data_IF_668106350466
#
_entry.id   IF_668106350466
#
_cell.length_a   1.000
_cell.length_b   1.000
_cell.length_c   1.000
_cell.angle_alpha   90.00
_cell.angle_beta   90.00
_cell.angle_gamma   90.00
#
_symmetry.space_group_name_H-M   'P 1'
#
loop_
_entity.id
_entity.type
_entity.pdbx_description
1 polymer ?
#
# COMPACT_ATOMS: atom_id res chain seq x y z
N UNK A 1 -35.79 26.01 33.69
CA UNK A 1 -35.18 25.35 33.87
C UNK A 1 -34.41 25.68 32.11
N UNK A 2 -32.96 25.69 32.49
CA UNK A 2 -31.73 26.73 31.51
C UNK A 2 -31.80 24.49 30.72
N UNK A 3 -31.77 24.72 29.53
CA UNK A 3 -31.10 23.71 29.03
C UNK A 3 -29.72 23.12 29.04
N UNK A 4 -28.90 22.81 30.13
CA UNK A 4 -27.59 22.50 30.37
C UNK A 4 -26.87 22.62 28.72
N UNK A 5 -25.49 23.57 28.82
CA UNK A 5 -25.30 23.88 27.40
C UNK A 5 -24.68 22.23 27.13
N UNK A 6 -24.71 21.79 25.50
CA UNK A 6 -24.09 21.09 25.29
C UNK A 6 -22.39 20.93 25.60
N UNK A 7 -21.65 19.91 25.83
CA UNK A 7 -19.86 20.27 25.25
C UNK A 7 -19.36 20.58 24.35
N UNK A 8 -18.28 21.56 24.27
CA UNK A 8 -17.95 22.18 23.32
C UNK A 8 -17.21 21.39 22.86
N UNK A 9 -17.57 19.68 22.35
CA UNK A 9 -17.11 18.68 21.71
C UNK A 9 -18.43 18.15 21.04
N UNK A 10 -19.97 18.43 21.74
CA UNK A 10 -20.93 18.24 21.32
C UNK A 10 -21.63 19.44 19.86
N UNK A 11 -21.10 20.58 20.37
CA UNK A 11 -21.09 22.46 19.67
C UNK A 11 -20.13 21.54 18.25
N UNK A 12 -19.21 21.10 18.27
CA UNK A 12 -18.69 21.04 16.70
C UNK A 12 -19.22 20.00 15.97
N UNK A 13 -19.27 19.12 16.71
CA UNK A 13 -20.13 18.01 16.03
C UNK A 13 -22.02 18.17 15.61
N UNK A 14 -22.22 18.85 16.04
CA UNK A 14 -23.74 19.61 15.70
C UNK A 14 -23.88 19.24 14.04
N UNK A 15 -23.75 18.38 13.56
CA UNK A 15 -23.29 18.24 12.15
C UNK A 15 -25.02 18.35 11.39
N UNK A 16 -25.52 19.45 11.62
CA UNK A 16 -26.92 19.35 10.57
C UNK A 16 -27.06 18.91 9.07
N UNK A 17 -25.24 18.54 8.49
CA UNK A 17 -25.31 18.26 7.44
C UNK A 17 -25.76 16.51 7.57
N UNK A 18 -25.42 16.12 8.76
CA UNK A 18 -25.77 14.16 8.72
C UNK A 18 -27.31 14.09 8.18
N UNK A 19 -27.87 15.20 8.22
CA UNK A 19 -29.51 14.92 8.51
C UNK A 19 -30.22 15.02 6.94
N UNK A 20 -29.39 15.62 6.17
CA UNK A 20 -29.23 16.01 4.42
C UNK A 20 -29.63 14.90 3.70
N UNK A 21 -30.22 14.84 2.99
CA UNK A 21 -30.39 13.53 1.95
C UNK A 21 -29.23 14.00 0.95
N UNK A 22 -28.46 14.95 0.46
CA UNK A 22 -27.37 15.47 -0.09
C UNK A 22 -26.00 14.77 0.12
N UNK A 23 -26.11 14.61 1.73
CA UNK A 23 -24.97 14.03 2.63
C UNK A 23 -25.15 12.31 2.34
N UNK A 24 -26.13 11.77 2.30
CA UNK A 24 -26.43 10.64 2.50
C UNK A 24 -26.22 9.79 0.65
N UNK A 25 -26.80 10.86 0.03
CA UNK A 25 -25.93 10.45 -1.41
C UNK A 25 -24.77 10.72 -1.94
N UNK A 26 -24.14 11.45 -1.49
CA UNK A 26 -22.55 11.43 -1.31
C UNK A 26 -21.95 9.87 -0.62
N UNK A 27 -22.08 9.83 0.68
CA UNK A 27 -21.89 8.36 1.04
C UNK A 27 -22.11 6.95 0.19
N UNK A 28 -23.41 7.19 -0.11
CA UNK A 28 -23.88 6.12 -0.90
C UNK A 28 -23.04 5.96 -2.32
N UNK A 29 -22.58 7.53 -3.00
CA UNK A 29 -21.97 7.09 -4.33
C UNK A 29 -20.48 6.87 -3.73
N UNK A 30 -19.63 7.06 -2.93
CA UNK A 30 -18.29 6.90 -2.86
C UNK A 30 -18.69 5.05 -2.49
N UNK A 31 -19.31 5.01 -1.44
CA UNK A 31 -19.95 3.28 -1.49
C UNK A 31 -20.01 2.59 -2.86
N UNK A 32 -20.60 2.96 -3.57
CA UNK A 32 -20.86 2.44 -5.00
C UNK A 32 -19.48 2.38 -5.57
N UNK A 33 -19.00 3.60 -5.87
CA UNK A 33 -17.54 3.47 -6.37
C UNK A 33 -16.42 3.01 -5.81
N UNK A 34 -16.19 2.52 -4.73
CA UNK A 34 -15.28 1.55 -4.28
C UNK A 34 -15.69 -0.04 -4.71
N UNK A 35 -17.06 -0.29 -4.40
CA UNK A 35 -17.51 -1.44 -5.35
C UNK A 35 -17.08 -1.80 -7.07
N UNK A 36 -17.70 -0.81 -7.78
CA UNK A 36 -17.99 -0.60 -8.78
C UNK A 36 -17.10 -0.37 -10.18
N UNK A 37 -15.96 0.75 -9.13
CA UNK A 37 -14.96 1.53 -10.31
C UNK A 37 -14.15 1.84 -9.41
N UNK A 38 -13.82 1.12 -8.51
CA UNK A 38 -12.23 1.45 -7.41
C UNK A 38 -11.11 2.33 -7.93
N UNK A 39 -10.89 2.50 -9.57
CA UNK A 39 -9.96 2.90 -10.20
C UNK A 39 -10.37 4.85 -9.83
N UNK A 40 -11.37 5.36 -9.61
CA UNK A 40 -12.03 6.77 -9.46
C UNK A 40 -11.58 7.22 -8.18
N UNK A 41 -11.24 6.22 -7.12
CA UNK A 41 -10.81 6.26 -5.65
C UNK A 41 -9.23 6.13 -5.85
N UNK A 42 -8.65 5.38 -6.37
CA UNK A 42 -7.71 4.81 -6.59
C UNK A 42 -7.03 6.33 -7.33
N UNK A 43 -7.62 6.46 -7.96
CA UNK A 43 -7.01 7.88 -8.88
C UNK A 43 -6.82 9.03 -7.67
N UNK A 44 -7.59 9.26 -6.77
CA UNK A 44 -7.79 10.59 -5.77
C UNK A 44 -6.91 10.18 -4.85
N UNK A 45 -6.30 9.07 -4.38
CA UNK A 45 -5.32 8.07 -3.56
C UNK A 45 -3.79 8.58 -3.83
N UNK A 46 -3.65 8.65 -5.41
CA UNK A 46 -2.51 8.58 -6.00
C UNK A 46 -1.67 7.46 -5.91
N UNK A 47 -2.57 6.15 -6.37
CA UNK A 47 -2.07 4.95 -6.25
C UNK A 47 -2.13 4.40 -7.59
N UNK A 48 -1.13 3.92 -8.46
CA UNK A 48 -0.80 3.72 -9.41
C UNK A 48 -1.96 2.49 -9.95
N UNK A 49 -2.42 2.35 -10.75
CA UNK A 49 -3.21 1.78 -11.89
C UNK A 49 -3.65 1.40 -12.98
N UNK A 50 -4.42 0.44 -13.25
CA UNK A 50 -4.58 0.31 -14.63
C UNK A 50 -6.41 -0.53 -14.96
N UNK A 51 -7.06 0.09 -15.66
CA UNK A 51 -8.36 -1.17 -15.76
C UNK A 51 -7.98 -1.60 -16.78
N UNK A 52 -8.73 -2.72 -16.72
CA UNK A 52 -9.04 -3.59 -18.30
C UNK A 52 -10.11 -3.68 -18.73
N UNK A 53 -10.29 -4.20 -20.08
CA UNK A 53 -11.41 -3.92 -21.01
C UNK A 53 -12.19 -4.20 -20.09
N UNK A 54 -12.29 -4.91 -18.72
CA UNK A 54 -13.99 -5.54 -18.11
C UNK A 54 -14.14 -4.06 -17.60
N UNK A 55 -13.45 -3.30 -17.02
CA UNK A 55 -13.52 -2.44 -16.21
C UNK A 55 -12.77 -2.71 -14.66
N UNK A 56 -12.15 -3.92 -14.91
CA UNK A 56 -11.64 -4.70 -13.65
C UNK A 56 -10.41 -4.07 -13.12
N UNK A 57 -10.17 -3.25 -12.17
CA UNK A 57 -8.96 -2.35 -11.92
C UNK A 57 -8.10 -3.79 -11.44
N UNK A 58 -6.33 -2.75 -11.40
CA UNK A 58 -4.98 -3.45 -11.02
C UNK A 58 -4.53 -2.73 -10.87
N UNK A 59 -3.78 -2.72 -9.43
CA UNK A 59 -3.11 -1.62 -9.09
C UNK A 59 -1.41 -2.48 -8.31
N UNK A 60 -0.83 -1.48 -8.43
CA UNK A 60 0.71 -1.41 -8.13
C UNK A 60 0.78 -0.67 -6.99
N UNK A 61 1.60 -1.02 -6.05
CA UNK A 61 1.84 -0.52 -4.75
C UNK A 61 2.42 0.64 -4.70
N UNK A 62 2.50 1.21 -3.52
CA UNK A 62 3.32 2.84 -3.94
C UNK A 62 4.85 2.57 -3.88
N UNK A 63 5.74 1.77 -3.80
CA UNK A 63 7.01 0.96 -3.84
C UNK A 63 7.55 0.36 -5.27
N UNK A 64 7.04 0.42 -6.22
CA UNK A 64 7.11 -0.10 -7.62
C UNK A 64 8.12 0.62 -8.32
N UNK A 65 9.23 -0.03 -9.11
CA UNK A 65 10.42 0.37 -10.35
C UNK A 65 9.99 -0.59 -11.25
N UNK A 66 9.58 0.43 -12.14
CA UNK A 66 9.66 0.28 -13.83
C UNK A 66 10.95 -0.38 -14.25
N UNK A 67 10.72 -1.42 -14.51
CA UNK A 67 11.60 -2.60 -15.42
C UNK A 67 11.04 -2.43 -16.67
N UNK A 68 12.61 -1.80 -17.99
CA UNK A 68 12.03 -2.05 -19.24
C UNK A 68 11.36 -3.21 -20.13
N UNK A 69 10.69 -3.34 -20.85
CA UNK A 69 9.72 -4.31 -21.23
C UNK A 69 10.54 -5.63 -21.49
N UNK A 70 12.25 -5.37 -21.91
CA UNK A 70 12.62 -6.78 -22.61
C UNK A 70 13.53 -7.48 -21.18
N UNK A 71 12.97 -6.98 -19.43
CA UNK A 71 13.82 -7.34 -18.88
C UNK A 71 12.74 -8.09 -17.76
N UNK A 72 11.44 -8.54 -18.30
CA UNK A 72 10.79 -9.32 -17.97
C UNK A 72 10.47 -11.07 -18.48
N UNK A 73 11.41 -10.97 -19.74
CA UNK A 73 11.18 -12.40 -20.39
C UNK A 73 12.20 -13.16 -20.60
N UNK A 74 13.36 -12.81 -20.34
CA UNK A 74 14.73 -13.28 -20.43
C UNK A 74 15.52 -13.94 -18.91
N UNK A 75 15.84 -15.04 -18.87
CA UNK A 75 16.67 -15.76 -18.07
C UNK A 75 17.52 -14.65 -16.86
N UNK A 76 18.34 -14.15 -17.87
CA UNK A 76 19.17 -13.04 -17.83
C UNK A 76 18.82 -12.17 -16.26
N UNK A 77 17.16 -11.79 -16.68
CA UNK A 77 16.60 -10.63 -15.81
C UNK A 77 16.34 -11.01 -14.91
N UNK A 78 16.34 -12.06 -14.18
CA UNK A 78 16.09 -13.02 -13.14
C UNK A 78 16.81 -12.07 -11.83
N UNK A 79 18.04 -12.09 -11.99
CA UNK A 79 19.19 -11.55 -11.32
C UNK A 79 18.89 -10.00 -10.75
N UNK A 80 18.47 -9.00 -11.93
CA UNK A 80 18.43 -8.01 -11.94
C UNK A 80 16.93 -7.67 -10.81
N UNK A 81 15.67 -8.68 -11.51
CA UNK A 81 14.38 -8.39 -10.84
C UNK A 81 14.83 -8.93 -9.04
N UNK A 82 16.12 -10.12 -8.81
CA UNK A 82 16.24 -10.35 -7.31
C UNK A 82 17.00 -9.08 -6.76
N UNK A 83 17.94 -8.08 -7.60
CA UNK A 83 18.36 -7.02 -6.81
C UNK A 83 17.94 -6.09 -6.80
N UNK A 84 16.76 -6.13 -7.28
CA UNK A 84 15.36 -4.58 -6.92
C UNK A 84 15.21 -5.23 -5.64
N UNK A 85 14.47 -6.71 -5.52
CA UNK A 85 13.44 -7.05 -4.45
C UNK A 85 14.71 -6.98 -3.33
N UNK A 86 15.47 -7.56 -2.96
CA UNK A 86 16.83 -7.66 -1.73
C UNK A 86 16.99 -5.67 -1.90
N UNK A 87 16.93 -5.05 -2.94
CA UNK A 87 16.67 -3.46 -2.39
C UNK A 87 15.68 -2.90 -1.44
N UNK A 88 14.87 -3.66 -1.62
CA UNK A 88 13.60 -3.61 -0.79
C UNK A 88 12.68 -2.75 -1.64
N UNK A 89 12.56 -2.78 -3.01
CA UNK A 89 12.06 -2.04 -4.46
C UNK A 89 11.46 -3.55 -4.91
N UNK A 90 10.27 -3.07 -5.55
CA UNK A 90 9.11 -4.17 -6.04
C UNK A 90 9.51 -3.77 -7.68
N UNK A 91 9.53 -4.60 -8.27
CA UNK A 91 9.88 -4.47 -9.57
C UNK A 91 8.64 -4.30 -9.89
N UNK A 92 7.87 -3.24 -11.73
CA UNK A 92 6.68 -3.89 -11.73
C UNK A 92 6.46 -5.22 -12.22
N UNK A 93 5.42 -5.68 -12.37
CA UNK A 93 5.11 -6.86 -12.63
C UNK A 93 3.94 -6.79 -14.19
N UNK A 94 4.37 -7.43 -15.01
CA UNK A 94 3.68 -7.34 -16.33
C UNK A 94 2.24 -7.02 -16.46
N UNK A 95 2.11 -7.57 -16.05
CA UNK A 95 0.27 -7.66 -15.32
C UNK A 95 0.12 -7.15 -13.94
N UNK A 96 -0.75 -6.26 -13.77
CA UNK A 96 -1.22 -5.19 -12.50
C UNK A 96 -1.71 -6.21 -11.75
N UNK A 97 -1.32 -6.16 -10.66
CA UNK A 97 -2.00 -7.68 -9.61
C UNK A 97 -3.03 -7.28 -9.23
N UNK A 98 -4.19 -8.42 -8.77
CA UNK A 98 -5.73 -7.66 -8.25
C UNK A 98 -5.51 -7.06 -7.09
N UNK A 99 -6.40 -6.54 -7.04
CA UNK A 99 -6.77 -5.49 -6.00
C UNK A 99 -8.25 -5.78 -5.00
N UNK A 100 -8.39 -6.13 -3.85
CA UNK A 100 -9.81 -6.44 -3.13
C UNK A 100 -10.18 -5.18 -2.26
N UNK A 101 -11.09 -4.85 -2.50
CA UNK A 101 -11.52 -3.64 -1.58
C UNK A 101 -12.62 -4.41 -0.44
N UNK A 102 -12.78 -4.08 0.82
CA UNK A 102 -13.22 -4.45 1.78
C UNK A 102 -14.77 -3.95 1.83
N UNK A 103 -15.43 -4.25 2.12
CA UNK A 103 -16.57 -3.71 2.23
C UNK A 103 -16.88 -2.93 3.46
N UNK A 104 -17.35 -1.45 2.69
CA UNK A 104 -17.60 -0.20 3.45
C UNK A 104 -18.49 -0.38 4.63
N UNK A 105 -17.69 0.00 5.58
CA UNK A 105 -18.49 0.61 6.77
C UNK A 105 -18.97 1.72 7.68
N UNK A 106 -19.75 1.76 7.38
CA UNK A 106 -20.45 3.22 7.50
C UNK A 106 -20.71 3.98 8.99
N UNK A 107 -20.32 5.27 9.26
CA UNK A 107 -20.03 5.52 10.73
C UNK A 107 -19.41 5.01 11.50
N UNK A 108 -18.07 5.14 11.52
CA UNK A 108 -17.04 4.68 12.43
C UNK A 108 -16.69 5.87 12.71
N UNK A 109 -16.95 5.40 14.34
CA UNK A 109 -17.03 6.05 15.93
C UNK A 109 -15.63 6.62 15.89
N UNK A 110 -14.92 7.19 16.52
CA UNK A 110 -13.69 7.55 17.01
C UNK A 110 -13.94 7.83 18.32
N UNK A 111 -13.16 7.89 18.87
CA UNK A 111 -12.78 6.92 20.21
C UNK A 111 -11.96 7.88 20.57
N UNK A 112 -11.78 8.55 21.70
CA UNK A 112 -10.50 9.78 22.29
C UNK A 112 -9.65 8.49 23.27
N UNK A 113 -8.60 9.31 23.50
CA UNK A 113 -7.72 8.33 24.84
C UNK A 113 -8.33 7.60 25.98
N UNK A 114 -9.46 8.35 26.25
CA UNK A 114 -10.09 7.75 27.68
C UNK A 114 -11.50 7.06 26.99
N UNK A 115 -11.66 6.93 26.17
CA UNK A 115 -12.62 6.38 25.80
C UNK A 115 -14.05 6.73 25.17
N UNK A 116 -14.12 7.82 25.33
CA UNK A 116 -15.15 8.91 25.10
C UNK A 116 -15.47 9.34 23.61
N UNK A 117 -16.53 9.36 23.26
CA UNK A 117 -16.85 9.75 21.59
C UNK A 117 -16.66 11.00 21.02
N UNK A 118 -15.50 11.36 20.32
CA UNK A 118 -15.02 12.18 19.77
C UNK A 118 -15.20 12.57 18.26
N UNK A 119 -15.57 11.95 17.67
CA UNK A 119 -16.51 11.83 16.38
C UNK A 119 -16.27 10.40 15.34
N UNK A 120 -17.29 10.80 14.38
CA UNK A 120 -17.17 9.53 13.42
C UNK A 120 -16.96 10.09 11.91
N UNK A 121 -16.13 8.90 11.43
CA UNK A 121 -15.94 9.13 9.78
C UNK A 121 -17.07 8.65 9.40
N UNK A 122 -17.92 9.28 8.23
CA UNK A 122 -18.85 8.76 7.27
C UNK A 122 -18.64 7.26 6.84
N UNK A 123 -17.38 6.80 6.35
CA UNK A 123 -17.17 5.76 5.45
C UNK A 123 -15.74 5.73 5.57
N UNK A 124 -15.49 4.28 5.75
CA UNK A 124 -14.11 3.33 5.85
C UNK A 124 -14.00 2.28 5.63
N UNK A 125 -13.18 1.63 4.62
CA UNK A 125 -12.86 0.15 4.27
C UNK A 125 -10.96 0.51 4.18
N UNK A 126 -10.77 -1.01 3.43
CA UNK A 126 -9.28 -0.95 3.32
C UNK A 126 -9.06 -1.74 1.67
N UNK A 127 -7.82 -0.85 0.67
CA UNK A 127 -7.53 -1.70 -0.15
C UNK A 127 -6.53 -2.47 -0.16
N UNK A 128 -6.68 -4.22 -0.63
CA UNK A 128 -5.49 -4.79 -0.48
C UNK A 128 -5.35 -4.38 -1.82
N UNK A 129 -3.56 -4.88 -1.90
CA UNK A 129 -2.76 -4.51 -3.36
C UNK A 129 -2.06 -6.30 -3.12
N UNK A 130 -2.39 -7.04 -3.77
CA UNK A 130 -1.79 -8.20 -3.79
C UNK A 130 -0.35 -8.02 -4.42
N UNK A 131 0.46 -9.07 -3.86
CA UNK A 131 2.40 -8.69 -4.46
C UNK A 131 2.09 -9.97 -5.16
N UNK A 132 2.68 -9.39 -6.56
CA UNK A 132 3.54 -10.64 -7.34
C UNK A 132 4.82 -11.55 -6.12
N UNK A 133 4.60 -12.69 -6.35
CA UNK A 133 5.62 -13.14 -5.32
C UNK A 133 6.45 -14.17 -6.07
N UNK A 134 7.80 -13.97 -6.25
CA UNK A 134 8.47 -14.75 -7.12
C UNK A 134 9.03 -16.18 -6.23
N UNK A 135 8.49 -17.25 -6.98
CA UNK A 135 8.17 -18.47 -6.13
C UNK A 135 9.48 -19.03 -6.88
N UNK A 136 10.87 -19.60 -6.02
CA UNK A 136 12.04 -20.22 -6.88
C UNK A 136 11.85 -21.39 -5.81
N UNK A 137 12.00 -22.30 -7.24
CA UNK A 137 11.76 -23.44 -7.34
C UNK A 137 13.52 -23.88 -7.10
N UNK A 138 13.68 -24.89 -6.11
CA UNK A 138 14.68 -25.67 -5.98
C UNK A 138 14.69 -27.23 -6.16
N UNK A 139 15.91 -27.80 -6.63
CA UNK A 139 16.22 -29.31 -5.91
C UNK A 139 17.59 -28.98 -5.31
N UNK A 140 17.73 -30.37 -4.73
CA UNK A 140 18.63 -30.89 -3.99
C UNK A 140 19.47 -31.49 -5.59
N UNK A 141 20.83 -30.85 -5.51
CA UNK A 141 21.73 -31.63 -6.77
C UNK A 141 22.36 -32.46 -5.94
N UNK A 142 22.22 -33.99 -6.31
CA UNK A 142 22.86 -34.93 -6.19
C UNK A 142 24.35 -34.36 -6.03
N UNK A 143 25.53 -34.60 -5.23
CA UNK A 143 26.49 -34.65 -5.19
C UNK A 143 27.68 -35.47 -6.51
N UNK A 144 27.06 -36.41 -6.88
CA UNK A 144 27.92 -36.80 -8.52
C UNK A 144 27.39 -36.17 -9.91
N UNK A 145 26.91 -35.08 -9.89
CA UNK A 145 26.81 -34.27 -10.87
C UNK A 145 27.53 -32.47 -10.99
N UNK A 146 28.96 -32.81 -10.13
CA UNK A 146 29.55 -31.10 -10.02
C UNK A 146 30.45 -31.31 -11.10
N UNK A 147 30.24 -30.15 -11.81
CA UNK A 147 31.25 -29.58 -12.82
C UNK A 147 32.46 -28.99 -11.90
N UNK A 148 33.73 -29.10 -12.83
CA UNK A 148 34.87 -28.25 -12.58
C UNK A 148 34.38 -26.42 -11.77
N UNK A 149 33.29 -26.10 -12.87
CA UNK A 149 33.03 -24.38 -12.19
C UNK A 149 32.30 -24.76 -10.84
N UNK A 150 31.68 -25.31 -9.99
CA UNK A 150 31.36 -25.30 -8.97
C UNK A 150 32.39 -25.37 -7.75
N UNK A 151 33.47 -26.27 -7.88
CA UNK A 151 34.97 -25.95 -7.01
C UNK A 151 35.36 -24.71 -7.18
N UNK A 152 35.50 -24.03 -8.25
CA UNK A 152 36.09 -23.09 -8.50
C UNK A 152 35.74 -21.70 -7.73
N UNK A 153 34.46 -22.13 -7.37
CA UNK A 153 33.49 -20.65 -6.89
C UNK A 153 33.37 -21.38 -5.11
N UNK A 154 33.56 -22.52 -4.60
CA UNK A 154 33.86 -22.60 -3.33
C UNK A 154 34.97 -22.27 -3.14
N UNK A 155 36.45 -22.55 -4.04
CA UNK A 155 37.23 -21.75 -3.58
C UNK A 155 37.59 -20.14 -3.38
N UNK A 156 36.55 -19.69 -3.82
CA UNK A 156 36.43 -18.32 -3.79
C UNK A 156 35.22 -17.34 -2.88
N UNK A 157 35.05 -18.59 -1.95
CA UNK A 157 33.78 -18.00 -0.69
C UNK A 157 34.06 -18.57 0.25
N UNK A 158 35.24 -19.24 0.54
CA UNK A 158 35.14 -19.45 2.14
C UNK A 158 34.30 -20.50 3.05
N UNK A 159 34.61 -21.80 3.14
CA UNK A 159 33.56 -22.37 3.94
C UNK A 159 33.14 -21.54 5.24
N UNK A 160 31.67 -21.24 5.59
CA UNK A 160 31.18 -21.95 6.92
C UNK A 160 29.49 -22.48 6.83
N UNK A 161 29.34 -23.18 7.58
CA UNK A 161 27.71 -23.13 7.62
C UNK A 161 27.22 -22.20 8.64
N UNK A 162 25.69 -22.17 8.06
CA UNK A 162 24.83 -22.36 9.81
C UNK A 162 23.15 -21.68 9.11
N UNK A 163 22.33 -22.26 9.61
CA UNK A 163 21.21 -22.10 9.15
C UNK A 163 20.28 -20.79 9.74
N UNK A 164 18.89 -21.16 8.60
CA UNK A 164 17.60 -21.01 8.86
C UNK A 164 17.19 -19.23 9.48
N UNK A 165 16.66 -18.60 8.56
CA UNK A 165 16.04 -17.08 9.71
C UNK A 165 14.70 -16.99 8.56
N UNK A 166 13.21 -17.03 9.41
CA UNK A 166 12.27 -16.68 9.77
C UNK A 166 12.40 -14.94 9.66
N UNK A 167 11.73 -14.13 8.67
CA UNK A 167 10.84 -13.04 8.99
C UNK A 167 11.51 -11.78 9.71
N UNK A 168 12.15 -11.23 9.12
CA UNK A 168 12.81 -9.37 9.10
C UNK A 168 14.00 -9.15 10.22
N UNK A 169 14.72 -8.54 8.96
CA UNK A 169 15.75 -7.54 9.84
C UNK A 169 16.97 -8.26 9.11
N UNK A 170 18.42 -7.46 9.21
CA UNK A 170 19.77 -7.77 8.73
C UNK A 170 20.51 -7.01 9.91
N UNK A 171 21.00 -7.41 11.04
CA UNK A 171 21.87 -7.39 11.62
C UNK A 171 23.43 -8.31 11.32
N UNK A 172 24.03 -7.67 10.51
CA UNK A 172 25.44 -8.14 10.48
C UNK A 172 26.02 -8.24 11.48
N UNK A 173 26.71 -8.85 12.27
CA UNK A 173 27.61 -9.08 13.22
C UNK A 173 29.17 -8.18 12.63
N UNK A 174 29.53 -7.24 13.53
CA UNK A 174 30.59 -6.84 13.21
C UNK A 174 31.02 -5.83 11.98
N UNK A 175 30.07 -5.21 11.47
CA UNK A 175 30.16 -4.31 10.57
C UNK A 175 29.29 -2.82 10.38
N UNK A 176 30.11 -1.99 11.30
CA UNK A 176 29.48 -0.65 11.45
C UNK A 176 29.62 0.28 10.08
N UNK A 177 29.78 -0.29 8.98
CA UNK A 177 29.76 0.95 7.82
C UNK A 177 28.80 -0.27 6.36
N UNK A 178 28.02 0.21 6.38
CA UNK A 178 27.03 0.10 5.01
C UNK A 178 27.97 0.56 3.98
N UNK A 179 28.58 -0.54 2.98
CA UNK A 179 29.71 0.11 1.87
C UNK A 179 28.29 -0.12 0.82
N UNK A 180 27.92 0.35 -0.27
CA UNK A 180 27.10 0.31 -1.25
C UNK A 180 27.53 -0.79 -2.07
N UNK A 181 26.69 -2.19 -2.27
CA UNK A 181 26.96 -3.26 -2.53
C UNK A 181 27.06 -3.07 -4.31
N UNK A 182 28.12 -2.86 -5.12
CA UNK A 182 28.46 -2.83 -6.44
C UNK A 182 27.85 -4.16 -7.72
N UNK A 183 26.96 -4.62 -7.01
CA UNK A 183 26.93 -5.87 -7.11
C UNK A 183 26.26 -6.53 -7.99
N UNK A 184 27.24 -7.28 -9.48
CA UNK A 184 26.31 -7.83 -10.57
C UNK A 184 25.68 -9.10 -9.80
N UNK A 185 24.76 -9.38 -11.26
CA UNK A 185 23.82 -10.82 -11.23
C UNK A 185 24.57 -11.79 -10.31
N UNK A 186 25.69 -12.28 -10.43
CA UNK A 186 26.47 -13.16 -10.07
C UNK A 186 26.50 -13.47 -8.92
N UNK A 187 26.61 -11.54 -8.29
CA UNK A 187 26.78 -11.94 -6.53
C UNK A 187 25.41 -12.12 -5.84
N UNK A 188 24.31 -11.62 -6.50
CA UNK A 188 22.98 -12.31 -5.97
C UNK A 188 23.17 -14.08 -5.80
N UNK A 189 23.17 -14.26 -6.86
CA UNK A 189 23.05 -15.49 -6.49
C UNK A 189 23.72 -16.41 -5.76
N UNK A 190 25.50 -15.78 -5.72
CA UNK A 190 26.74 -16.34 -4.74
C UNK A 190 25.96 -15.63 -3.61
N UNK A 191 25.26 -14.71 -3.00
CA UNK A 191 24.64 -14.93 -1.98
C UNK A 191 23.83 -15.85 -1.70
N UNK A 192 22.85 -16.05 -2.44
CA UNK A 192 21.79 -17.01 -2.56
C UNK A 192 22.76 -18.69 -2.54
N UNK A 193 23.49 -18.73 -3.45
CA UNK A 193 24.17 -20.08 -2.79
C UNK A 193 25.06 -20.26 -1.57
N UNK A 194 25.86 -19.28 -0.74
CA UNK A 194 26.33 -18.97 -0.22
C UNK A 194 25.41 -18.92 0.90
N UNK A 195 23.96 -18.49 1.49
CA UNK A 195 23.27 -18.83 2.39
C UNK A 195 22.58 -19.90 2.46
N UNK A 196 21.98 -20.72 1.21
CA UNK A 196 21.41 -21.52 1.68
C UNK A 196 21.79 -22.96 0.89
N UNK A 197 23.23 -22.54 0.83
CA UNK A 197 23.95 -24.18 0.21
C UNK A 197 23.62 -24.44 -1.39
N UNK A 198 23.70 -25.56 -1.67
CA UNK A 198 23.86 -26.35 -2.61
C UNK A 198 22.35 -26.61 -3.48
N UNK A 199 21.58 -24.98 -3.79
CA UNK A 199 20.80 -25.41 -4.58
C UNK A 199 20.81 -25.06 -5.83
N UNK A 200 19.65 -25.73 -6.52
CA UNK A 200 19.62 -25.36 -8.34
C UNK A 200 18.43 -25.07 -8.26
N UNK A 201 18.59 -23.56 -8.78
CA UNK A 201 17.12 -23.22 -9.06
C UNK A 201 16.51 -23.88 -10.57
N UNK A 202 15.53 -24.92 -9.75
CA UNK A 202 15.02 -25.67 -11.02
C UNK A 202 13.80 -24.86 -12.06
N UNK A 203 13.35 -23.73 -11.26
CA UNK A 203 12.56 -22.60 -12.40
C UNK A 203 12.17 -21.70 -10.85
N UNK A 204 12.15 -20.27 -11.97
CA UNK A 204 10.94 -19.38 -11.25
C UNK A 204 9.99 -19.21 -11.88
N UNK A 205 8.44 -19.06 -11.15
CA UNK A 205 7.61 -18.71 -11.05
C UNK A 205 6.74 -17.20 -10.51
N UNK A 206 5.97 -16.57 -11.35
CA UNK A 206 5.25 -15.55 -10.62
C UNK A 206 3.81 -16.37 -10.13
N UNK A 207 3.76 -16.31 -8.90
CA UNK A 207 2.83 -16.96 -8.07
C UNK A 207 1.88 -15.89 -6.92
N UNK A 208 0.30 -15.84 -6.80
CA UNK A 208 -0.37 -15.47 -6.54
C UNK A 208 -0.11 -16.04 -5.14
N UNK A 209 0.45 -15.54 -4.17
CA UNK A 209 0.25 -15.76 -2.69
C UNK A 209 -1.12 -14.62 -1.80
N UNK A 210 -1.95 -14.61 -1.02
CA UNK A 210 -2.88 -14.73 -0.21
C UNK A 210 -2.61 -13.83 0.58
N UNK A 211 -1.46 -14.29 1.36
CA UNK A 211 -0.81 -13.48 2.51
C UNK A 211 0.09 -12.39 1.98
N UNK A 212 0.62 -12.29 0.76
CA UNK A 212 1.60 -11.12 0.54
C UNK A 212 0.57 -9.84 0.21
N UNK A 213 0.55 -9.26 0.85
CA UNK A 213 -0.32 -7.80 0.14
C UNK A 213 0.02 -6.31 0.98
N UNK A 214 -0.13 -5.22 0.31
CA UNK A 214 -0.47 -3.86 0.75
C UNK A 214 -1.65 -4.07 1.30
N UNK A 215 -2.15 -3.77 2.43
CA UNK A 215 -3.29 -2.70 3.24
C UNK A 215 -3.10 -1.39 2.88
N UNK A 216 -4.00 -0.74 2.13
CA UNK A 216 -3.97 0.85 2.30
C UNK A 216 -5.74 0.85 3.11
N UNK A 217 -5.76 1.24 4.31
CA UNK A 217 -7.09 2.16 4.78
C UNK A 217 -7.42 3.56 4.66
N UNK A 218 -8.77 3.49 4.11
CA UNK A 218 -9.44 4.71 3.72
C UNK A 218 -10.11 5.00 4.70
N UNK A 219 -10.06 6.67 4.94
CA UNK A 219 -11.35 7.12 5.89
C UNK A 219 -11.75 8.22 4.94
N UNK A 220 -13.50 8.02 4.50
CA UNK A 220 -14.05 9.22 4.46
C UNK A 220 -14.68 10.09 5.10
N UNK A 221 -14.59 11.01 4.66
CA UNK A 221 -15.49 12.26 5.19
C UNK A 221 -16.32 13.11 3.52
N UNK A 222 -17.54 12.65 4.22
CA UNK A 222 -18.59 13.44 3.63
C UNK A 222 -18.64 14.97 3.39
N UNK A 223 -18.77 15.87 3.01
CA UNK A 223 -19.40 17.25 2.74
C UNK A 223 -20.28 17.94 1.69
N UNK A 224 -21.54 18.32 1.95
CA UNK A 224 -22.24 18.82 1.32
C UNK A 224 -21.69 20.24 0.75
N UNK A 225 -21.32 20.73 1.35
CA UNK A 225 -20.18 22.00 1.69
C UNK A 225 -19.00 22.17 2.55
N UNK A 226 -18.00 22.60 1.91
CA UNK A 226 -17.12 23.07 2.69
C UNK A 226 -16.93 24.84 2.54
N UNK A 227 -17.20 24.98 4.03
CA UNK A 227 -17.23 27.21 4.07
C UNK A 227 -15.73 27.71 4.13
N UNK A 228 -15.07 26.28 5.11
CA UNK A 228 -13.50 26.82 5.80
C UNK A 228 -13.11 25.67 5.77
N UNK A 229 -11.12 25.94 5.19
CA UNK A 229 -10.55 24.65 5.28
C UNK A 229 -10.01 24.71 6.51
N UNK A 230 -9.91 25.91 7.66
CA UNK A 230 -9.44 25.85 9.01
C UNK A 230 -10.32 24.40 9.95
N UNK A 231 -11.66 24.45 9.38
CA UNK A 231 -12.23 23.93 10.31
C UNK A 231 -12.47 22.52 9.92
N UNK A 232 -12.73 22.07 8.85
CA UNK A 232 -12.26 21.16 7.52
C UNK A 232 -10.68 20.36 8.26
N UNK A 233 -9.86 20.93 8.13
CA UNK A 233 -8.35 20.43 8.89
C UNK A 233 -8.35 20.15 10.46
N UNK A 234 -9.33 20.85 11.21
CA UNK A 234 -9.20 20.27 12.54
C UNK A 234 -10.14 19.01 13.14
N UNK A 235 -11.12 19.12 12.17
CA UNK A 235 -11.51 17.89 12.14
C UNK A 235 -10.63 16.44 11.76
N UNK A 236 -10.13 16.73 10.17
CA UNK A 236 -9.16 15.53 9.71
C UNK A 236 -8.24 15.42 10.89
N UNK A 237 -7.25 16.48 11.23
CA UNK A 237 -6.43 16.24 12.15
C UNK A 237 -6.65 15.41 13.53
N UNK A 238 -7.98 15.94 13.98
CA UNK A 238 -8.58 15.02 15.05
C UNK A 238 -8.50 13.80 14.88
N UNK A 239 -9.18 13.51 13.83
CA UNK A 239 -8.99 11.74 13.40
C UNK A 239 -8.08 11.41 12.88
N UNK A 240 -6.99 11.90 12.38
CA UNK A 240 -5.50 11.38 12.29
C UNK A 240 -5.35 11.06 13.57
N UNK A 241 -5.32 11.70 14.60
CA UNK A 241 -4.31 11.82 15.69
C UNK A 241 -4.94 10.12 16.74
N UNK A 242 -6.40 9.70 16.12
CA UNK A 242 -6.74 8.47 16.78
C UNK A 242 -7.14 7.53 15.91
N UNK A 243 -6.58 7.64 14.42
CA UNK A 243 -6.74 6.56 13.43
C UNK A 243 -5.68 5.78 12.99
N UNK A 244 -4.50 7.30 12.30
CA UNK A 244 -3.48 7.24 11.68
C UNK A 244 -2.31 5.81 12.21
N UNK A 245 -2.74 4.69 10.89
CA UNK A 245 -1.67 3.98 11.04
C UNK A 245 -0.67 4.10 9.53
N UNK A 246 0.31 3.43 9.26
CA UNK A 246 0.83 3.29 8.12
C UNK A 246 0.39 2.94 6.94
N UNK A 247 0.21 3.62 5.96
CA UNK A 247 -0.98 2.93 4.72
C UNK A 247 -2.10 3.35 4.74
N UNK A 248 -2.44 4.62 5.67
CA UNK A 248 -3.84 5.18 6.01
C UNK A 248 -3.86 6.47 5.24
N UNK A 249 -4.91 6.36 4.34
CA UNK A 249 -5.54 7.89 3.53
C UNK A 249 -6.74 8.53 4.14
N UNK A 250 -6.41 9.60 4.09
CA UNK A 250 -8.07 10.71 4.51
C UNK A 250 -8.45 11.29 3.11
N UNK A 251 -9.58 11.17 2.83
CA UNK A 251 -10.09 11.57 1.57
C UNK A 251 -11.20 12.34 2.13
N UNK A 252 -11.40 13.81 1.86
CA UNK A 252 -12.81 14.52 1.93
C UNK A 252 -13.86 14.41 0.14
N UNK A 253 -14.66 14.33 0.84
CA UNK A 253 -15.69 14.02 -0.46
C UNK A 253 -16.35 15.15 -0.57
N UNK A 254 -16.68 15.64 -1.58
CA UNK A 254 -17.53 16.91 -1.68
C UNK A 254 -18.10 17.72 -2.92
N UNK A 255 -19.21 18.26 -3.55
CA UNK A 255 -19.24 18.66 -4.32
C UNK A 255 -18.45 19.67 -4.76
N UNK A 256 -17.94 19.75 -6.36
CA UNK A 256 -16.97 20.96 -6.22
C UNK A 256 -17.06 22.56 -6.53
N UNK A 257 -18.05 22.69 -6.96
CA UNK A 257 -18.94 23.75 -6.88
C UNK A 257 -19.01 24.34 -5.31
N UNK A 258 -19.08 23.48 -4.58
CA UNK A 258 -19.21 24.26 -2.88
C UNK A 258 -18.09 24.09 -2.30
N UNK A 259 -17.27 23.99 -2.67
CA UNK A 259 -15.61 23.60 -2.21
C UNK A 259 -14.95 24.88 -2.66
N UNK A 260 -14.02 25.33 -1.68
CA UNK A 260 -13.27 26.68 -2.45
C UNK A 260 -11.91 26.19 -3.37
N UNK A 261 -11.73 26.80 -4.38
CA UNK A 261 -10.60 26.12 -5.77
C UNK A 261 -9.55 26.05 -5.43
N UNK A 262 -8.94 26.59 -3.87
CA UNK A 262 -7.35 26.64 -3.21
C UNK A 262 -7.56 25.41 -2.15
N UNK A 263 -8.38 24.71 -2.09
CA UNK A 263 -8.90 23.65 -0.76
C UNK A 263 -7.79 22.25 -1.04
N UNK A 264 -8.32 21.60 -2.46
CA UNK A 264 -7.77 20.45 -2.69
C UNK A 264 -6.03 20.58 -2.67
N UNK A 265 -5.50 22.15 -3.10
CA UNK A 265 -4.24 22.02 -2.53
C UNK A 265 -3.63 22.41 -1.45
N UNK A 266 -4.17 22.95 -0.73
CA UNK A 266 -4.08 22.71 0.83
C UNK A 266 -3.86 21.25 1.63
N UNK A 267 -5.30 20.58 1.21
CA UNK A 267 -5.43 19.22 2.03
C UNK A 267 -4.54 18.24 1.21
N UNK A 268 -4.18 18.63 0.11
CA UNK A 268 -2.82 17.41 -0.44
C UNK A 268 -1.64 17.89 0.14
N UNK A 269 -0.96 19.00 0.58
CA UNK A 269 -0.05 19.51 1.14
C UNK A 269 0.05 18.99 2.30
N UNK A 270 -1.64 18.53 3.41
CA UNK A 270 -1.43 17.94 4.72
C UNK A 270 -1.60 16.95 4.64
N UNK A 271 -1.47 16.14 3.27
CA UNK A 271 -1.84 14.51 2.92
C UNK A 271 -3.11 14.06 2.93
N UNK A 272 -3.70 14.62 2.39
CA UNK A 272 -5.32 14.40 3.15
C UNK A 272 -6.05 14.70 1.66
N UNK A 273 -6.63 13.77 1.02
CA UNK A 273 -6.83 13.48 -0.62
C UNK A 273 -8.44 13.85 -0.77
N UNK A 274 -8.66 14.42 -2.24
CA UNK A 274 -10.20 15.05 -2.07
C UNK A 274 -10.31 14.24 -3.52
N UNK A 275 -11.71 13.75 -3.42
CA UNK A 275 -12.62 13.87 -4.46
C UNK A 275 -13.62 14.55 -4.47
N UNK A 276 -14.11 15.48 -6.10
CA UNK A 276 -14.91 15.60 -6.38
C UNK A 276 -16.22 15.13 -6.73
N UNK A 277 -17.30 15.18 -5.86
CA UNK A 277 -18.75 14.85 -5.68
C UNK A 277 -19.02 14.94 -7.26
N UNK A 278 -19.68 14.56 -8.44
CA UNK A 278 -20.06 14.84 -9.47
C UNK A 278 -21.50 13.81 -9.38
N UNK A 279 -22.50 14.78 -9.04
CA UNK A 279 -23.82 14.35 -9.25
C UNK A 279 -24.42 14.00 -10.66
N UNK A 280 -24.86 12.20 -10.73
CA UNK A 280 -24.60 12.17 -12.11
C UNK A 280 -26.42 12.76 -12.55
#
# INVERSE_FOLDING_TARGET
MGKPAAPYQQKLFNDEQLGLRSHDEIVRWIDQKSKVSPGTILRALDLNFTEDEKGVCHAWGKNWVELADHEYLSERTIPHCLSVYLSGNYPKHPEPPPLEVSPPRWERLILGPRGGLIGAIDLSFSIKIYRPFLHIRTHEIERSVWSELDLEFDHLLGEREFGIWSDRGVAKDGCTNLVPCSSTPASSLAIIRHRYGRLAIKGIKWEKMDWAHEEYKVFVEAKTEVRSAGELLRQMNLYRTHLSKKNSFFLVVAPREKVPAELPTILDEQGIKFLAYNAN
#
